data_IF_449396887975
#
_entry.id   IF_449396887975
#
_cell.length_a   1.000
_cell.length_b   1.000
_cell.length_c   1.000
_cell.angle_alpha   90.00
_cell.angle_beta   90.00
_cell.angle_gamma   90.00
#
_symmetry.space_group_name_H-M   'P 1'
#
loop_
_entity.id
_entity.type
_entity.pdbx_description
1 polymer ?
#
# COMPACT_ATOMS: atom_id res chain seq x y z
N UNK A 1 -23.56 -31.01 -57.41
CA UNK A 1 -21.87 -30.87 -57.48
C UNK A 1 -21.97 -30.02 -56.22
N UNK A 2 -20.93 -30.27 -55.48
CA UNK A 2 -19.50 -31.01 -55.67
C UNK A 2 -18.74 -31.01 -54.27
N UNK A 3 -17.88 -32.28 -54.23
CA UNK A 3 -17.43 -32.69 -52.86
C UNK A 3 -16.09 -31.80 -52.78
N UNK A 4 -16.21 -31.51 -51.03
CA UNK A 4 -15.08 -30.91 -50.54
C UNK A 4 -13.65 -31.61 -50.80
N UNK A 5 -12.27 -31.03 -50.96
CA UNK A 5 -11.11 -31.55 -51.17
C UNK A 5 -10.65 -32.02 -49.97
N UNK A 6 -9.88 -33.13 -49.80
CA UNK A 6 -9.39 -33.81 -48.99
C UNK A 6 -7.52 -33.37 -48.90
N UNK A 7 -7.33 -33.71 -48.02
CA UNK A 7 -5.55 -33.13 -47.45
C UNK A 7 -4.70 -33.78 -48.11
N UNK A 8 -3.46 -33.11 -48.19
CA UNK A 8 -2.37 -33.91 -49.21
C UNK A 8 -1.56 -34.63 -48.00
N UNK A 9 -1.11 -35.96 -48.21
CA UNK A 9 -0.36 -36.64 -47.36
C UNK A 9 1.01 -36.47 -48.11
N UNK A 10 1.91 -36.21 -47.48
CA UNK A 10 3.45 -35.79 -47.83
C UNK A 10 4.16 -37.12 -47.07
N UNK A 11 5.11 -37.67 -47.97
CA UNK A 11 6.06 -38.58 -47.60
C UNK A 11 7.23 -38.39 -47.13
N UNK A 12 8.34 -38.72 -46.62
CA UNK A 12 9.86 -38.00 -45.96
C UNK A 12 10.75 -38.44 -47.36
N UNK A 13 11.80 -37.17 -47.70
CA UNK A 13 12.44 -37.23 -47.77
C UNK A 13 13.89 -38.47 -46.89
N UNK A 14 14.95 -38.90 -47.60
CA UNK A 14 16.55 -40.00 -46.97
C UNK A 14 16.88 -38.60 -46.34
N UNK A 15 17.93 -38.71 -45.02
CA UNK A 15 18.93 -38.19 -44.64
C UNK A 15 20.11 -38.06 -45.36
N UNK A 16 21.18 -36.82 -44.57
CA UNK A 16 22.71 -37.08 -44.78
C UNK A 16 23.34 -37.47 -43.69
N UNK A 17 24.89 -38.24 -43.93
CA UNK A 17 24.99 -39.09 -42.65
C UNK A 17 26.28 -37.91 -41.65
N UNK A 18 25.80 -37.63 -40.35
CA UNK A 18 27.15 -37.54 -40.09
C UNK A 18 28.12 -38.57 -39.33
N UNK A 19 29.30 -37.82 -39.47
CA UNK A 19 30.92 -38.76 -39.05
C UNK A 19 31.05 -38.29 -37.90
N UNK A 20 31.49 -39.65 -37.04
CA UNK A 20 31.83 -39.60 -35.54
C UNK A 20 33.20 -38.83 -35.45
N UNK A 21 33.99 -38.01 -34.73
CA UNK A 21 35.28 -37.64 -34.52
C UNK A 21 35.40 -37.63 -33.30
N UNK A 22 36.27 -38.63 -32.53
CA UNK A 22 36.47 -38.67 -31.19
C UNK A 22 38.09 -38.18 -31.13
N UNK A 23 38.06 -37.44 -30.40
CA UNK A 23 39.59 -36.99 -29.41
C UNK A 23 39.15 -36.97 -28.23
N UNK A 24 40.14 -37.48 -27.27
CA UNK A 24 40.65 -37.79 -25.77
C UNK A 24 41.40 -36.98 -25.37
N UNK A 25 40.81 -35.96 -24.44
CA UNK A 25 41.50 -35.02 -23.42
C UNK A 25 41.71 -35.86 -21.77
N UNK A 26 43.25 -35.95 -21.64
CA UNK A 26 43.32 -36.34 -20.55
C UNK A 26 43.36 -35.63 -19.13
N UNK A 27 42.48 -36.25 -18.29
CA UNK A 27 42.54 -36.24 -16.69
C UNK A 27 44.06 -35.68 -16.33
N UNK A 28 44.54 -34.58 -16.01
CA UNK A 28 45.47 -34.29 -15.14
C UNK A 28 45.33 -34.41 -13.50
N UNK A 29 45.61 -34.87 -12.47
CA UNK A 29 45.29 -35.07 -10.79
C UNK A 29 45.88 -33.70 -10.65
N UNK A 30 45.05 -33.77 -9.31
CA UNK A 30 45.62 -32.83 -7.82
C UNK A 30 44.88 -30.89 -7.99
N UNK A 31 44.46 -31.24 -7.06
CA UNK A 31 44.15 -30.22 -5.95
C UNK A 31 42.84 -30.72 -4.96
N UNK A 32 43.15 -30.83 -3.51
CA UNK A 32 42.11 -30.89 -2.41
C UNK A 32 41.05 -30.10 -2.47
N UNK A 33 39.88 -30.14 -1.86
CA UNK A 33 39.52 -29.96 -1.25
C UNK A 33 39.66 -29.07 0.45
N UNK A 34 39.19 -27.92 0.83
CA UNK A 34 39.60 -27.76 1.77
C UNK A 34 38.58 -28.55 2.78
N UNK A 35 39.07 -29.22 4.62
CA UNK A 35 38.18 -29.61 5.62
C UNK A 35 37.71 -28.32 6.34
N UNK A 36 36.00 -28.45 6.60
CA UNK A 36 35.33 -27.72 7.52
C UNK A 36 36.16 -27.48 8.66
N UNK A 37 36.12 -25.77 9.25
CA UNK A 37 36.60 -25.93 10.81
C UNK A 37 35.61 -26.27 11.88
N UNK A 38 36.09 -26.98 12.44
CA UNK A 38 35.44 -27.22 13.96
C UNK A 38 35.29 -26.53 14.88
N UNK A 39 34.08 -25.69 15.22
CA UNK A 39 33.92 -25.13 16.06
C UNK A 39 33.92 -25.76 17.23
N UNK A 40 34.75 -25.04 18.38
CA UNK A 40 34.80 -25.92 19.74
C UNK A 40 33.39 -25.96 20.43
N UNK A 41 32.50 -26.87 20.77
CA UNK A 41 31.49 -26.72 21.78
C UNK A 41 32.18 -26.92 22.85
N UNK A 42 31.81 -25.62 23.59
CA UNK A 42 32.54 -25.79 25.39
C UNK A 42 30.94 -26.43 26.11
N UNK A 43 31.66 -27.53 26.46
CA UNK A 43 30.46 -27.73 27.23
C UNK A 43 30.03 -27.22 29.00
N UNK A 44 28.64 -27.23 28.91
CA UNK A 44 28.13 -26.79 30.16
C UNK A 44 27.47 -27.90 30.50
N UNK A 45 28.09 -27.93 32.07
CA UNK A 45 27.28 -29.48 32.81
C UNK A 45 27.62 -29.20 34.44
N UNK A 46 27.10 -29.56 35.18
CA UNK A 46 25.75 -28.73 35.69
C UNK A 46 26.12 -28.19 37.07
N UNK A 47 25.13 -27.77 37.82
CA UNK A 47 24.37 -27.21 39.32
C UNK A 47 26.03 -27.52 40.27
N UNK A 48 25.20 -26.00 40.98
CA UNK A 48 25.51 -26.05 42.24
C UNK A 48 24.02 -24.60 42.65
N UNK A 49 23.27 -24.86 43.41
CA UNK A 49 22.22 -24.48 44.55
C UNK A 49 23.12 -24.25 45.55
N UNK A 50 23.02 -23.23 46.57
CA UNK A 50 22.44 -22.92 47.29
C UNK A 50 21.86 -21.61 47.87
N UNK A 51 21.61 -20.71 48.45
CA UNK A 51 20.61 -21.24 49.72
C UNK A 51 19.54 -19.83 49.86
N UNK A 52 18.72 -19.75 50.63
CA UNK A 52 17.31 -19.40 51.43
C UNK A 52 17.99 -17.57 51.82
N UNK A 53 17.10 -16.57 52.12
CA UNK A 53 17.22 -15.50 53.30
C UNK A 53 17.71 -13.93 52.22
N UNK A 54 17.00 -13.11 52.63
CA UNK A 54 15.88 -12.40 53.29
C UNK A 54 15.75 -10.99 53.66
N UNK A 55 15.25 -10.57 53.63
CA UNK A 55 14.78 -8.95 54.01
C UNK A 55 15.29 -8.06 52.80
N UNK A 56 15.01 -6.87 52.50
CA UNK A 56 13.97 -5.99 53.39
C UNK A 56 14.05 -4.59 53.65
N UNK A 57 13.46 -3.73 53.94
CA UNK A 57 13.61 -2.01 53.22
C UNK A 57 12.94 -2.11 52.12
N UNK A 58 12.28 -0.98 51.64
CA UNK A 58 11.53 -0.03 52.29
C UNK A 58 12.34 0.90 52.74
N UNK A 59 12.54 2.37 51.92
CA UNK A 59 13.01 3.52 52.23
C UNK A 59 11.95 4.45 51.58
N UNK A 60 11.03 4.78 52.36
CA UNK A 60 10.72 6.20 51.82
C UNK A 60 11.08 7.50 52.14
N UNK A 61 11.56 8.54 51.24
CA UNK A 61 12.03 9.30 52.05
C UNK A 61 11.56 11.24 51.23
N UNK A 62 11.62 12.07 52.02
CA UNK A 62 12.24 13.53 51.18
C UNK A 62 10.95 14.23 50.39
N UNK A 63 9.82 14.53 50.97
CA UNK A 63 9.50 15.74 50.83
C UNK A 63 10.03 17.43 50.46
N UNK A 64 9.94 18.44 49.31
CA UNK A 64 10.32 19.82 49.72
C UNK A 64 11.74 20.08 48.93
N UNK A 65 11.76 21.13 48.12
CA UNK A 65 10.79 22.42 48.09
C UNK A 65 11.49 23.58 47.13
N UNK A 66 11.09 24.44 46.48
CA UNK A 66 11.54 25.89 46.39
C UNK A 66 12.91 25.76 45.22
N UNK A 67 12.89 26.95 44.74
CA UNK A 67 12.45 28.10 44.09
C UNK A 67 13.50 29.44 44.00
N UNK A 68 13.77 29.63 43.30
CA UNK A 68 14.53 31.09 42.70
C UNK A 68 16.25 31.45 42.84
N UNK A 69 16.98 31.71 42.74
CA UNK A 69 16.71 32.96 41.71
C UNK A 69 17.77 33.00 40.14
N UNK A 70 17.01 33.96 39.37
CA UNK A 70 16.62 35.50 39.46
C UNK A 70 17.95 36.35 39.12
N UNK A 71 18.27 36.89 38.44
CA UNK A 71 18.82 38.37 38.19
C UNK A 71 18.25 38.86 36.47
N UNK A 72 17.17 39.64 36.16
CA UNK A 72 17.62 41.07 36.16
C UNK A 72 18.23 42.05 35.03
N UNK A 73 17.77 43.07 34.72
CA UNK A 73 16.87 43.89 34.77
C UNK A 73 16.69 44.98 33.25
N UNK A 74 15.90 45.64 32.63
CA UNK A 74 15.04 46.92 33.59
C UNK A 74 14.02 46.93 32.25
N UNK A 75 12.85 47.85 33.16
CA UNK A 75 11.94 48.67 32.33
C UNK A 75 11.42 48.23 30.66
N UNK A 76 10.98 48.76 30.37
CA UNK A 76 9.47 50.10 31.21
C UNK A 76 8.45 50.46 30.67
N UNK A 77 6.99 50.17 31.19
CA UNK A 77 5.85 51.20 30.21
C UNK A 77 4.55 50.55 29.99
N UNK A 78 3.50 51.06 29.75
CA UNK A 78 2.36 50.56 29.54
C UNK A 78 1.23 51.73 28.93
N UNK A 79 0.20 51.09 28.08
CA UNK A 79 -0.96 51.22 27.81
C UNK A 79 -1.31 52.43 26.44
N UNK A 80 -2.61 51.77 26.27
CA UNK A 80 -3.18 51.98 24.55
C UNK A 80 -3.28 53.33 24.90
N UNK A 81 -4.25 53.56 23.87
CA UNK A 81 -5.44 53.40 23.06
C UNK A 81 -4.80 53.95 21.27
N UNK A 82 -5.70 53.44 19.91
CA UNK A 82 -6.06 53.98 18.83
C UNK A 82 -6.73 55.07 18.72
N UNK A 83 -6.18 56.61 18.32
CA UNK A 83 -7.32 57.39 17.82
C UNK A 83 -7.62 57.23 16.35
N UNK A 84 -9.08 57.65 16.34
CA UNK A 84 -10.21 57.97 15.25
C UNK A 84 -10.01 59.24 14.94
N UNK A 85 -9.77 59.86 13.15
CA UNK A 85 -10.86 60.67 12.97
C UNK A 85 -10.53 60.92 10.85
N UNK A 86 -11.33 61.49 10.45
CA UNK A 86 -11.28 62.07 9.21
C UNK A 86 -10.52 63.30 9.18
N UNK A 87 -10.27 63.45 7.60
CA UNK A 87 -11.11 63.84 6.40
C UNK A 87 -10.43 64.52 5.35
N UNK A 88 -11.21 64.75 4.39
CA UNK A 88 -11.01 65.58 2.88
C UNK A 88 -10.25 65.39 2.45
N UNK A 89 -10.24 65.30 0.98
CA UNK A 89 -9.30 65.44 -0.42
C UNK A 89 -9.74 65.08 -1.32
N UNK A 90 -10.82 65.04 -2.00
CA UNK A 90 -10.66 64.33 -3.53
C UNK A 90 -10.91 64.90 -4.84
N UNK A 91 -10.58 64.80 -6.09
CA UNK A 91 -11.22 64.87 -7.27
C UNK A 91 -11.40 64.14 -8.67
N UNK A 92 -12.59 64.14 -9.50
CA UNK A 92 -12.33 64.27 -10.69
C UNK A 92 -12.58 62.12 -11.33
N UNK A 93 -14.14 61.56 -11.52
CA UNK A 93 -14.53 61.91 -12.57
C UNK A 93 -14.60 60.37 -13.13
N UNK A 94 -15.95 60.30 -13.70
CA UNK A 94 -16.39 59.53 -14.80
C UNK A 94 -16.44 57.74 -14.38
N UNK A 95 -17.44 57.72 -14.54
CA UNK A 95 -18.27 56.02 -14.19
C UNK A 95 -19.11 55.82 -16.20
N UNK A 96 -18.59 54.12 -16.44
CA UNK A 96 -20.05 53.80 -17.49
C UNK A 96 -20.90 53.21 -16.59
N UNK A 97 -21.93 53.60 -17.33
CA UNK A 97 -23.67 52.90 -17.13
C UNK A 97 -23.67 51.79 -16.74
N UNK A 98 -24.31 51.20 -15.91
CA UNK A 98 -25.25 49.84 -15.85
C UNK A 98 -26.50 49.72 -15.00
N UNK A 99 -27.39 49.80 -16.19
CA UNK A 99 -29.01 49.73 -15.36
C UNK A 99 -29.23 48.53 -14.32
N UNK A 100 -30.50 48.65 -14.04
CA UNK A 100 -31.31 48.16 -13.18
C UNK A 100 -30.87 46.46 -13.11
N UNK A 101 -30.49 45.86 -12.60
CA UNK A 101 -30.73 44.14 -12.20
C UNK A 101 -31.74 44.19 -11.80
N UNK A 102 -33.25 44.08 -12.21
CA UNK A 102 -34.36 43.79 -11.49
C UNK A 102 -34.14 42.35 -11.01
N UNK A 103 -34.88 41.95 -9.80
CA UNK A 103 -34.06 40.60 -8.52
C UNK A 103 -34.85 39.36 -9.19
N UNK A 104 -33.96 39.00 -9.81
CA UNK A 104 -35.07 37.26 -9.68
C UNK A 104 -34.91 36.95 -8.12
N UNK A 105 -35.76 37.12 -7.50
CA UNK A 105 -36.33 36.11 -6.66
C UNK A 105 -36.97 34.93 -6.83
N UNK A 106 -36.48 34.34 -7.24
CA UNK A 106 -37.62 32.98 -8.25
C UNK A 106 -36.97 31.84 -8.57
N UNK A 107 -35.88 31.18 -7.95
CA UNK A 107 -35.46 29.68 -7.53
C UNK A 107 -35.47 28.98 -6.56
N UNK A 108 -34.89 29.82 -5.62
CA UNK A 108 -34.85 29.28 -3.82
C UNK A 108 -36.22 28.15 -3.68
N UNK A 109 -37.14 29.03 -4.37
CA UNK A 109 -38.34 28.40 -3.47
C UNK A 109 -38.37 26.62 -4.38
N UNK A 110 -38.14 26.29 -5.90
CA UNK A 110 -38.40 25.44 -6.66
C UNK A 110 -37.26 24.21 -6.33
N UNK A 111 -35.99 25.01 -6.18
CA UNK A 111 -34.94 23.82 -5.66
C UNK A 111 -35.47 23.23 -4.20
N UNK A 112 -36.38 24.24 -3.22
CA UNK A 112 -36.43 23.45 -2.11
C UNK A 112 -37.59 22.48 -2.57
N UNK A 113 -38.70 22.76 -3.16
CA UNK A 113 -39.96 22.06 -3.32
C UNK A 113 -39.41 20.99 -4.40
N UNK A 114 -38.44 20.89 -5.11
CA UNK A 114 -37.33 19.72 -5.94
C UNK A 114 -36.52 19.03 -4.89
N UNK A 115 -35.95 19.37 -3.82
CA UNK A 115 -35.44 18.45 -3.05
C UNK A 115 -36.78 17.65 -2.01
N UNK A 116 -37.38 18.23 -1.41
CA UNK A 116 -38.58 17.33 -0.64
C UNK A 116 -39.37 16.82 -1.60
N UNK A 117 -39.11 16.91 -2.54
CA UNK A 117 -40.35 16.22 -3.68
C UNK A 117 -39.43 15.12 -4.19
N UNK A 118 -38.03 15.27 -4.67
CA UNK A 118 -37.13 14.08 -4.32
C UNK A 118 -37.04 12.74 -3.38
N UNK A 119 -37.12 13.68 -1.93
CA UNK A 119 -36.94 12.99 -0.67
C UNK A 119 -37.92 12.45 -0.50
N UNK A 120 -39.26 12.69 -0.97
CA UNK A 120 -40.63 12.00 -0.80
C UNK A 120 -40.87 10.71 -1.87
N UNK A 121 -40.17 11.08 -2.66
CA UNK A 121 -40.38 9.77 -4.20
C UNK A 121 -39.41 9.02 -3.66
N UNK A 122 -37.78 9.14 -2.86
CA UNK A 122 -36.93 8.04 -2.39
C UNK A 122 -37.36 7.21 -1.29
N UNK A 123 -38.15 7.78 -0.51
CA UNK A 123 -38.92 7.45 0.86
C UNK A 123 -40.15 6.24 0.33
N UNK A 124 -40.87 7.09 -1.02
CA UNK A 124 -41.73 6.00 -1.08
C UNK A 124 -41.34 4.38 -1.72
N UNK A 125 -40.24 4.42 -2.87
CA UNK A 125 -39.15 3.99 -3.31
C UNK A 125 -38.84 2.91 -2.21
N UNK A 126 -38.13 2.92 -1.28
CA UNK A 126 -37.87 2.68 0.16
C UNK A 126 -38.67 1.59 0.72
N UNK A 127 -39.78 2.49 0.84
CA UNK A 127 -41.07 1.97 1.30
C UNK A 127 -42.14 0.22 0.62
N UNK A 128 -42.16 0.50 -0.53
CA UNK A 128 -42.31 -0.21 -1.38
C UNK A 128 -41.01 -1.51 -1.92
N UNK A 129 -40.00 -1.08 -1.19
CA UNK A 129 -38.34 -2.11 -1.33
C UNK A 129 -38.96 -2.91 0.16
N UNK A 130 -39.62 -2.52 0.97
CA UNK A 130 -39.85 -2.83 2.75
C UNK A 130 -38.96 -2.15 3.30
N UNK A 131 -38.26 -1.02 3.47
CA UNK A 131 -37.39 -0.94 4.30
C UNK A 131 -38.76 -0.11 5.55
N UNK A 132 -38.42 -0.67 7.06
CA UNK A 132 -39.11 0.01 7.80
C UNK A 132 -39.15 1.42 8.49
N UNK A 133 -40.20 2.01 8.60
CA UNK A 133 -40.53 3.63 9.63
C UNK A 133 -39.10 3.60 10.00
N UNK A 134 -38.69 2.88 11.31
CA UNK A 134 -37.61 3.42 12.25
C UNK A 134 -36.23 3.43 11.11
N UNK A 135 -36.60 2.90 10.15
CA UNK A 135 -34.77 2.52 9.51
C UNK A 135 -34.53 3.32 8.62
N UNK A 136 -35.60 4.09 8.13
CA UNK A 136 -35.98 5.56 7.04
C UNK A 136 -36.01 6.29 7.98
N UNK A 137 -36.27 6.37 9.03
CA UNK A 137 -35.97 7.35 10.06
C UNK A 137 -34.74 7.87 11.03
N UNK A 138 -34.10 6.90 10.81
CA UNK A 138 -32.61 6.08 11.36
C UNK A 138 -31.51 6.73 10.28
N UNK A 139 -32.07 7.04 9.09
CA UNK A 139 -31.30 7.16 7.76
C UNK A 139 -31.31 8.42 7.44
N UNK A 140 -32.46 9.05 7.95
CA UNK A 140 -32.43 10.60 7.54
C UNK A 140 -31.89 11.58 8.92
N UNK A 141 -32.46 10.82 10.07
CA UNK A 141 -31.56 11.66 10.94
C UNK A 141 -29.79 11.61 10.98
N UNK A 142 -29.12 10.77 10.23
CA UNK A 142 -28.07 10.47 10.20
C UNK A 142 -27.42 11.26 8.92
N UNK A 143 -28.57 11.77 7.83
CA UNK A 143 -28.27 12.48 6.80
C UNK A 143 -27.54 11.53 6.05
N UNK A 144 -27.88 10.08 5.60
CA UNK A 144 -27.81 9.01 4.78
C UNK A 144 -28.46 7.97 3.95
N UNK A 145 -30.03 9.36 4.17
CA UNK A 145 -31.44 7.95 3.15
C UNK A 145 -30.90 8.11 1.93
N UNK A 146 -29.86 8.77 1.34
CA UNK A 146 -29.52 8.37 -0.05
C UNK A 146 -28.69 7.02 -0.57
N UNK A 147 -28.16 6.45 1.01
CA UNK A 147 -27.16 5.62 0.85
C UNK A 147 -27.93 4.38 1.58
N UNK A 148 -29.14 4.48 2.18
CA UNK A 148 -30.17 3.28 2.61
C UNK A 148 -30.11 2.16 1.48
N UNK A 149 -30.87 2.15 0.53
CA UNK A 149 -30.82 1.48 -0.85
C UNK A 149 -29.38 0.59 -1.19
N UNK A 150 -28.32 1.09 -0.77
CA UNK A 150 -27.06 0.59 -1.49
C UNK A 150 -26.70 0.01 -0.09
N UNK A 151 -27.01 0.35 1.44
CA UNK A 151 -26.77 -0.67 2.38
C UNK A 151 -28.00 -1.84 2.51
N UNK A 152 -28.78 -1.30 1.83
CA UNK A 152 -30.03 -2.65 1.68
C UNK A 152 -29.36 -3.27 0.52
N UNK A 153 -28.66 -3.09 -0.76
CA UNK A 153 -28.61 -4.11 -1.68
C UNK A 153 -27.24 -4.97 -1.14
N UNK A 154 -26.08 -4.04 -0.45
CA UNK A 154 -24.98 -4.75 0.37
C UNK A 154 -25.53 -5.93 1.73
N UNK A 155 -26.65 -5.58 2.24
CA UNK A 155 -27.01 -6.09 3.52
C UNK A 155 -27.64 -7.65 2.84
N UNK A 156 -28.36 -7.48 1.42
CA UNK A 156 -29.09 -8.78 0.64
C UNK A 156 -30.63 -9.35 1.84
N UNK A 157 -30.59 -10.06 1.84
CA UNK A 157 -31.49 -10.88 2.55
C UNK A 157 -31.04 -11.98 3.24
N UNK A 158 -30.65 -11.81 4.43
CA UNK A 158 -29.84 -12.81 5.51
C UNK A 158 -30.70 -13.89 5.83
N UNK A 159 -30.80 -15.16 5.77
CA UNK A 159 -31.34 -16.08 6.41
C UNK A 159 -30.94 -16.83 7.42
N UNK A 160 -29.36 -16.87 7.74
CA UNK A 160 -28.47 -17.90 8.63
C UNK A 160 -28.15 -16.97 9.54
N UNK A 161 -27.68 -17.82 10.54
CA UNK A 161 -27.14 -17.32 12.02
C UNK A 161 -25.86 -17.39 12.40
N UNK A 162 -25.18 -16.67 13.15
CA UNK A 162 -23.72 -17.08 12.85
C UNK A 162 -23.50 -18.61 13.29
N UNK A 163 -24.33 -19.30 14.13
CA UNK A 163 -23.93 -20.75 14.43
C UNK A 163 -24.39 -21.47 13.31
N UNK A 164 -24.62 -21.07 11.90
CA UNK A 164 -25.21 -21.88 11.23
C UNK A 164 -24.21 -21.88 10.35
N UNK A 165 -23.25 -21.18 10.48
CA UNK A 165 -22.19 -20.62 9.59
C UNK A 165 -20.76 -21.64 10.30
N UNK A 166 -20.39 -22.28 11.08
CA UNK A 166 -19.84 -23.26 11.73
C UNK A 166 -21.03 -24.65 11.36
N UNK A 167 -22.31 -24.82 11.41
CA UNK A 167 -22.52 -26.24 11.30
C UNK A 167 -23.15 -26.76 10.14
N UNK A 168 -22.98 -25.57 8.78
CA UNK A 168 -22.65 -25.72 7.77
C UNK A 168 -21.42 -26.28 6.70
N UNK A 169 -20.35 -26.07 8.00
CA UNK A 169 -18.86 -26.02 7.18
C UNK A 169 -17.79 -27.04 8.04
N UNK A 170 -18.15 -27.15 8.91
CA UNK A 170 -17.54 -28.01 9.95
C UNK A 170 -16.39 -27.25 10.64
N UNK A 171 -16.28 -25.70 10.16
CA UNK A 171 -15.73 -25.20 11.06
C UNK A 171 -15.58 -24.97 12.35
N UNK A 172 -14.85 -24.60 13.29
CA UNK A 172 -14.95 -24.40 14.86
C UNK A 172 -15.71 -23.29 15.01
N UNK A 173 -16.36 -23.40 15.74
CA UNK A 173 -17.23 -22.19 16.71
C UNK A 173 -16.20 -21.09 17.29
N UNK A 174 -15.37 -21.01 17.90
CA UNK A 174 -14.32 -20.55 18.81
C UNK A 174 -13.51 -19.98 18.14
N UNK A 175 -12.97 -20.74 16.93
CA UNK A 175 -11.64 -20.39 15.64
C UNK A 175 -12.20 -18.81 15.11
N UNK A 176 -13.88 -19.34 14.51
CA UNK A 176 -14.49 -18.82 13.53
C UNK A 176 -14.86 -17.62 14.06
N UNK A 177 -15.19 -17.37 15.39
CA UNK A 177 -15.50 -16.14 15.90
C UNK A 177 -14.50 -15.46 16.35
N UNK A 178 -13.02 -16.04 16.92
CA UNK A 178 -11.89 -14.84 16.86
C UNK A 178 -11.29 -14.59 15.53
N UNK A 179 -12.18 -15.36 14.47
CA UNK A 179 -11.75 -15.39 12.99
C UNK A 179 -12.38 -14.11 12.71
N UNK A 180 -13.69 -13.86 12.79
CA UNK A 180 -14.64 -12.51 12.16
C UNK A 180 -14.02 -11.47 13.52
N UNK A 181 -13.99 -11.52 14.67
CA UNK A 181 -13.24 -10.52 14.91
C UNK A 181 -12.15 -9.77 14.63
N UNK A 182 -11.02 -11.02 14.28
CA UNK A 182 -9.82 -10.37 13.65
C UNK A 182 -10.14 -9.38 12.35
N UNK A 183 -11.02 -10.15 11.97
CA UNK A 183 -11.08 -9.56 10.41
C UNK A 183 -12.05 -8.09 10.13
N UNK A 184 -12.07 -7.53 11.63
CA UNK A 184 -12.99 -6.36 12.21
C UNK A 184 -14.39 -6.97 11.88
N UNK A 185 -15.34 -8.06 11.33
CA UNK A 185 -16.85 -8.00 11.26
C UNK A 185 -17.45 -8.21 12.50
N UNK A 186 -18.51 -7.42 12.37
CA UNK A 186 -19.38 -7.20 13.85
C UNK A 186 -20.06 -8.50 13.59
N UNK A 187 -20.15 -9.08 14.68
CA UNK A 187 -21.26 -10.34 15.25
C UNK A 187 -22.43 -10.04 16.12
N UNK A 188 -23.31 -10.17 15.13
CA UNK A 188 -24.81 -9.61 15.45
C UNK A 188 -24.75 -10.38 17.16
N UNK A 189 -25.19 -9.90 18.76
CA UNK A 189 -25.10 -9.82 19.75
C UNK A 189 -26.55 -11.03 20.29
N UNK A 190 -27.63 -11.13 19.05
CA UNK A 190 -28.55 -11.92 19.87
C UNK A 190 -29.05 -13.08 18.81
N UNK A 191 -28.30 -13.59 17.97
CA UNK A 191 -28.90 -15.00 17.46
C UNK A 191 -29.51 -14.84 16.33
N UNK A 192 -29.84 -12.93 15.65
CA UNK A 192 -30.52 -13.14 14.54
C UNK A 192 -29.83 -13.69 12.89
N UNK A 193 -30.83 -13.89 12.06
CA UNK A 193 -30.21 -14.07 10.55
C UNK A 193 -29.79 -12.87 9.95
N UNK A 194 -28.34 -12.80 10.19
CA UNK A 194 -27.56 -11.95 9.47
C UNK A 194 -26.59 -12.47 8.49
N UNK A 195 -26.48 -13.46 8.02
CA UNK A 195 -25.97 -14.53 6.73
C UNK A 195 -26.41 -14.89 5.73
N UNK A 196 -25.99 -15.24 4.53
CA UNK A 196 -26.20 -15.54 3.22
C UNK A 196 -25.61 -17.06 3.50
N UNK A 197 -26.04 -17.41 1.77
CA UNK A 197 -25.22 -18.72 1.33
C UNK A 197 -23.49 -18.11 1.15
N UNK A 198 -23.27 -17.05 0.87
CA UNK A 198 -22.38 -16.38 0.39
C UNK A 198 -21.03 -16.23 0.87
N UNK A 199 -22.08 -15.84 2.37
CA UNK A 199 -20.94 -15.75 3.32
C UNK A 199 -20.27 -16.77 4.18
N UNK A 200 -20.76 -18.13 3.41
CA UNK A 200 -20.45 -19.38 4.19
C UNK A 200 -18.37 -19.50 3.81
N UNK A 201 -18.24 -18.58 2.44
CA UNK A 201 -17.07 -18.59 1.69
C UNK A 201 -15.57 -18.41 2.87
N UNK A 202 -15.76 -17.26 3.66
CA UNK A 202 -14.67 -17.43 4.87
C UNK A 202 -15.00 -18.65 5.92
N UNK A 203 -15.81 -19.12 6.57
CA UNK A 203 -15.95 -20.49 7.55
C UNK A 203 -15.25 -21.55 6.61
N UNK A 204 -15.21 -21.97 5.05
CA UNK A 204 -15.12 -22.98 4.33
C UNK A 204 -13.61 -22.54 3.97
N UNK A 205 -13.00 -21.32 4.02
CA UNK A 205 -11.81 -21.39 4.31
C UNK A 205 -11.13 -21.45 5.58
N UNK A 206 -11.45 -20.96 6.75
CA UNK A 206 -11.31 -21.39 7.91
C UNK A 206 -10.74 -23.01 8.04
N UNK A 207 -12.39 -23.61 7.64
CA UNK A 207 -12.02 -24.95 7.48
C UNK A 207 -11.25 -25.96 6.87
N UNK A 208 -10.95 -25.36 5.70
CA UNK A 208 -9.78 -25.74 4.62
C UNK A 208 -8.36 -26.16 5.20
N UNK A 209 -7.99 -24.16 5.51
CA UNK A 209 -6.78 -24.41 6.59
C UNK A 209 -6.21 -25.29 7.05
N UNK A 210 -7.15 -25.12 8.17
CA UNK A 210 -6.91 -25.86 9.91
C UNK A 210 -7.17 -27.31 9.16
N UNK A 211 -8.23 -28.03 8.36
CA UNK A 211 -7.81 -29.08 7.62
C UNK A 211 -6.28 -29.66 7.13
N UNK A 212 -5.61 -28.81 6.47
CA UNK A 212 -4.69 -28.97 5.99
C UNK A 212 -3.11 -28.65 6.76
N UNK A 213 -3.86 -28.56 7.79
CA UNK A 213 -2.66 -28.05 9.36
C UNK A 213 -2.14 -26.93 9.65
N UNK A 214 -2.48 -25.91 8.97
CA UNK A 214 -2.47 -24.50 9.22
C UNK A 214 -2.59 -24.23 10.97
N UNK A 215 -1.98 -23.66 11.25
CA UNK A 215 -2.01 -23.41 13.28
C UNK A 215 -3.02 -22.20 13.15
N UNK A 216 -4.07 -22.18 13.63
CA UNK A 216 -4.94 -21.54 14.13
C UNK A 216 -4.26 -20.29 14.76
N UNK A 217 -3.31 -19.69 14.90
CA UNK A 217 -3.16 -18.28 15.10
C UNK A 217 -2.45 -17.55 14.07
N UNK A 218 -2.13 -18.51 12.85
CA UNK A 218 -1.50 -18.06 11.23
C UNK A 218 -3.11 -18.02 10.46
N UNK A 219 -3.88 -18.93 10.58
CA UNK A 219 -5.12 -18.06 10.56
C UNK A 219 -6.38 -17.23 10.84
N UNK A 220 -5.65 -16.81 12.45
CA UNK A 220 -6.35 -15.45 12.60
C UNK A 220 -5.36 -14.24 12.10
N UNK A 221 -4.10 -14.42 11.86
CA UNK A 221 -3.57 -13.14 11.56
C UNK A 221 -3.94 -13.25 10.23
N UNK A 222 -3.52 -14.18 9.13
CA UNK A 222 -4.17 -14.01 7.80
C UNK A 222 -6.10 -13.03 7.79
N UNK A 223 -7.12 -13.68 8.65
CA UNK A 223 -8.10 -12.86 8.67
C UNK A 223 -7.70 -11.43 9.31
N UNK A 224 -6.89 -11.05 9.87
CA UNK A 224 -6.73 -9.89 10.41
C UNK A 224 -6.26 -8.95 9.20
N UNK A 225 -6.01 -9.63 8.34
CA UNK A 225 -4.52 -8.98 7.26
C UNK A 225 -5.75 -8.82 6.17
N UNK A 226 -6.77 -9.85 5.77
CA UNK A 226 -7.54 -9.64 4.98
C UNK A 226 -8.38 -8.62 4.87
N UNK A 227 -8.62 -8.75 6.05
CA UNK A 227 -9.84 -7.27 7.07
C UNK A 227 -9.42 -6.07 6.89
N UNK A 228 -7.91 -5.66 7.49
CA UNK A 228 -7.49 -4.61 7.16
C UNK A 228 -7.26 -4.19 5.79
N UNK A 229 -7.26 -5.39 4.68
CA UNK A 229 -7.16 -4.83 3.59
C UNK A 229 -8.50 -4.77 2.43
N UNK A 230 -9.88 -5.05 3.28
CA UNK A 230 -10.95 -4.95 2.81
C UNK A 230 -11.63 -4.03 3.35
N UNK A 231 -10.90 -3.38 4.60
CA UNK A 231 -11.54 -2.09 4.63
C UNK A 231 -11.10 -1.15 3.97
N UNK A 232 -9.97 -0.87 3.76
CA UNK A 232 -9.35 0.07 2.53
C UNK A 232 -10.11 0.23 1.79
N UNK A 233 -10.40 -1.00 0.89
CA UNK A 233 -10.82 -1.49 -0.67
C UNK A 233 -12.43 -0.86 -0.35
N UNK A 234 -13.04 -1.47 0.39
CA UNK A 234 -14.22 -0.69 0.90
C UNK A 234 -14.49 0.33 1.10
N UNK A 235 -13.49 1.17 1.84
CA UNK A 235 -13.62 2.94 2.19
C UNK A 235 -13.50 3.71 0.54
N UNK A 236 -12.32 3.01 -0.38
CA UNK A 236 -11.92 3.65 -1.54
C UNK A 236 -13.04 3.25 -2.56
N UNK A 237 -13.88 2.21 -2.56
CA UNK A 237 -14.80 1.69 -3.14
C UNK A 237 -16.05 2.68 -3.19
N UNK A 238 -16.33 3.14 -1.79
CA UNK A 238 -17.84 3.86 -1.35
C UNK A 238 -17.18 5.39 -1.94
N UNK A 239 -15.65 6.02 -2.02
CA UNK A 239 -15.32 7.60 -1.66
C UNK A 239 -15.41 7.78 -2.95
N UNK A 240 -14.47 7.02 -3.58
CA UNK A 240 -13.73 7.23 -5.33
C UNK A 240 -15.07 6.85 -5.99
N UNK A 241 -15.29 5.50 -6.46
CA UNK A 241 -16.37 5.34 -7.51
C UNK A 241 -18.20 5.61 -6.79
N UNK A 242 -18.44 6.10 -5.64
CA UNK A 242 -19.48 6.80 -5.28
C UNK A 242 -19.34 7.90 -5.78
N UNK A 243 -18.33 9.01 -5.73
CA UNK A 243 -17.85 10.23 -5.93
C UNK A 243 -17.90 10.21 -7.85
N UNK A 244 -17.23 9.32 -8.29
CA UNK A 244 -16.96 9.38 -9.83
C UNK A 244 -19.08 9.05 -10.18
N UNK A 245 -19.63 8.35 -9.85
CA UNK A 245 -21.39 8.04 -10.17
C UNK A 245 -21.67 9.47 -9.93
N UNK A 246 -21.12 10.69 -8.99
CA UNK A 246 -22.37 11.38 -8.61
C UNK A 246 -22.20 12.88 -10.36
N UNK A 247 -23.48 13.37 -10.30
CA UNK A 247 -23.62 14.69 -11.12
C UNK A 247 -23.69 15.57 -11.16
N UNK A 248 -23.77 16.71 -11.54
CA UNK A 248 -24.08 18.09 -11.50
C UNK A 248 -25.48 18.41 -11.86
N UNK A 249 -26.34 18.58 -10.49
CA UNK A 249 -27.92 18.84 -10.77
C UNK A 249 -28.66 17.37 -10.31
N UNK A 250 -27.91 16.39 -9.98
CA UNK A 250 -28.74 15.27 -9.16
C UNK A 250 -29.41 15.44 -8.23
N UNK A 251 -30.79 15.06 -8.12
CA UNK A 251 -31.40 15.17 -6.49
C UNK A 251 -31.21 13.68 -5.98
N UNK A 252 -31.16 13.88 -4.71
CA UNK A 252 -31.33 13.04 -3.55
C UNK A 252 -31.67 11.26 -3.84
N UNK A 253 -32.80 11.27 -4.98
CA UNK A 253 -33.26 10.07 -5.27
C UNK A 253 -32.45 9.83 -6.53
N UNK A 254 -31.82 10.84 -7.23
CA UNK A 254 -31.48 10.38 -8.53
C UNK A 254 -29.96 9.39 -7.94
N UNK A 255 -29.29 9.67 -7.28
CA UNK A 255 -27.72 8.99 -6.89
C UNK A 255 -28.02 8.27 -6.09
N UNK A 256 -29.15 8.21 -5.14
CA UNK A 256 -29.80 6.83 -4.44
C UNK A 256 -30.25 5.51 -5.38
N UNK A 257 -30.75 5.34 -6.56
CA UNK A 257 -31.05 4.84 -7.37
C UNK A 257 -29.88 4.43 -8.12
N UNK A 258 -28.82 5.28 -8.78
CA UNK A 258 -28.01 5.38 -9.31
C UNK A 258 -26.91 4.76 -8.66
N UNK A 259 -26.84 4.93 -7.45
CA UNK A 259 -25.19 4.04 -6.76
C UNK A 259 -26.42 2.61 -6.56
N UNK A 260 -27.71 2.71 -6.04
CA UNK A 260 -28.20 0.95 -5.78
C UNK A 260 -28.35 0.45 -6.98
N UNK A 261 -28.16 1.14 -8.14
CA UNK A 261 -28.19 -0.07 -9.88
C UNK A 261 -26.78 -0.18 -9.95
N UNK A 262 -25.93 0.46 -9.55
CA UNK A 262 -24.38 0.10 -9.47
C UNK A 262 -23.87 -0.55 -8.72
N UNK A 263 -24.35 -0.86 -7.26
CA UNK A 263 -23.69 -1.30 -6.07
C UNK A 263 -23.22 -3.08 -6.68
N UNK A 264 -24.62 -3.74 -7.02
CA UNK A 264 -24.29 -5.46 -6.91
C UNK A 264 -23.29 -5.45 -8.20
N UNK A 265 -23.29 -5.38 -9.09
CA UNK A 265 -22.34 -5.58 -10.20
C UNK A 265 -20.89 -5.13 -10.28
N UNK A 266 -21.35 -3.55 -9.59
CA UNK A 266 -19.74 -3.32 -8.37
C UNK A 266 -19.03 -4.54 -7.94
N UNK A 267 -19.74 -4.30 -6.74
CA UNK A 267 -19.45 -5.09 -5.91
C UNK A 267 -19.16 -6.72 -6.12
N UNK A 268 -19.61 -7.34 -7.34
CA UNK A 268 -19.14 -8.71 -7.54
C UNK A 268 -18.10 -8.71 -8.51
N UNK A 269 -17.90 -7.82 -9.46
CA UNK A 269 -16.57 -7.30 -10.39
C UNK A 269 -15.21 -7.17 -9.43
N UNK A 270 -15.64 -6.36 -8.70
CA UNK A 270 -14.57 -6.17 -7.51
C UNK A 270 -13.83 -7.62 -6.69
N UNK A 271 -15.10 -8.61 -6.32
CA UNK A 271 -14.36 -9.37 -5.51
C UNK A 271 -14.04 -10.29 -6.87
N UNK A 272 -14.01 -10.57 -8.05
CA UNK A 272 -13.32 -11.26 -9.05
C UNK A 272 -11.98 -10.95 -8.88
N UNK A 273 -11.77 -9.38 -9.25
CA UNK A 273 -10.78 -8.38 -9.35
C UNK A 273 -9.87 -8.76 -8.63
N UNK A 274 -10.16 -8.89 -6.85
CA UNK A 274 -9.52 -9.29 -5.97
C UNK A 274 -8.71 -10.05 -5.75
N UNK A 275 -9.76 -11.23 -6.63
CA UNK A 275 -9.29 -12.90 -6.67
C UNK A 275 -7.67 -12.67 -7.48
N UNK A 276 -8.11 -12.19 -8.66
CA UNK A 276 -6.57 -11.75 -9.86
C UNK A 276 -6.03 -11.43 -9.33
N UNK A 277 -5.68 -9.92 -8.48
CA UNK A 277 -4.90 -9.61 -7.65
C UNK A 277 -4.27 -10.86 -7.08
N UNK A 278 -4.79 -11.20 -6.21
CA UNK A 278 -4.76 -12.15 -4.88
C UNK A 278 -3.72 -13.24 -5.70
N UNK A 279 -3.69 -13.66 -6.73
CA UNK A 279 -3.73 -15.32 -7.16
C UNK A 279 -2.28 -14.43 -8.23
N UNK A 280 -2.31 -13.61 -8.80
CA UNK A 280 -1.51 -12.97 -9.84
C UNK A 280 0.24 -12.38 -8.60
N UNK A 281 -0.15 -12.00 -7.57
CA UNK A 281 0.64 -11.62 -6.29
C UNK A 281 1.55 -13.05 -5.85
N UNK A 282 0.45 -13.71 -5.80
CA UNK A 282 1.02 -15.22 -4.76
C UNK A 282 1.89 -15.71 -5.61
N UNK A 283 1.29 -15.66 -7.34
CA UNK A 283 2.34 -16.35 -8.44
C UNK A 283 4.11 -15.37 -7.95
N UNK A 284 3.80 -14.19 -8.30
CA UNK A 284 5.62 -13.42 -7.92
C UNK A 284 5.67 -13.68 -7.38
N UNK A 285 5.30 -13.39 -5.85
CA UNK A 285 5.82 -14.05 -4.41
C UNK A 285 6.60 -15.42 -4.31
N UNK A 286 5.42 -16.49 -5.02
CA UNK A 286 5.71 -17.76 -5.41
C UNK A 286 7.56 -18.21 -5.80
N UNK A 287 7.53 -17.10 -6.91
CA UNK A 287 8.54 -16.94 -7.94
C UNK A 287 9.94 -16.48 -7.22
N UNK A 288 9.66 -15.81 -6.05
CA UNK A 288 10.69 -14.94 -5.55
C UNK A 288 11.12 -15.55 -3.75
N UNK A 289 10.66 -16.77 -3.83
CA UNK A 289 10.92 -17.53 -2.64
C UNK A 289 11.83 -18.39 -2.77
N UNK A 290 13.41 -18.24 -2.55
CA UNK A 290 14.25 -19.75 -2.79
C UNK A 290 14.18 -20.53 -1.45
N UNK A 291 13.46 -21.61 -1.57
CA UNK A 291 14.03 -22.77 -0.57
C UNK A 291 15.01 -23.31 -0.52
N UNK A 292 16.07 -23.29 0.48
CA UNK A 292 16.62 -23.87 0.56
C UNK A 292 16.84 -25.19 1.00
N UNK A 293 17.48 -26.10 1.44
CA UNK A 293 17.33 -27.57 2.26
C UNK A 293 17.56 -27.26 3.60
N UNK A 294 18.02 -25.93 4.35
CA UNK A 294 17.99 -26.02 5.40
C UNK A 294 16.62 -25.39 5.79
N UNK A 295 15.76 -24.37 5.04
CA UNK A 295 14.72 -24.25 4.73
C UNK A 295 13.46 -24.86 5.13
N UNK A 296 13.69 -25.86 3.97
CA UNK A 296 12.61 -27.29 4.02
C UNK A 296 12.36 -27.77 5.11
N UNK A 297 14.05 -28.37 5.80
CA UNK A 297 13.96 -29.09 6.83
C UNK A 297 13.73 -28.49 8.22
N UNK A 298 13.47 -27.06 8.38
CA UNK A 298 12.91 -26.38 9.31
C UNK A 298 11.13 -26.19 9.71
N UNK A 299 10.83 -26.37 8.11
CA UNK A 299 9.99 -26.25 7.89
C UNK A 299 9.13 -24.44 7.71
N UNK A 300 10.42 -23.78 7.13
CA UNK A 300 10.11 -22.76 6.99
C UNK A 300 9.46 -22.03 5.49
N UNK A 301 8.55 -21.39 5.22
CA UNK A 301 8.32 -21.03 3.30
C UNK A 301 8.78 -19.74 3.11
N UNK A 302 9.68 -19.10 4.46
CA UNK A 302 9.69 -17.58 3.73
C UNK A 302 11.64 -16.85 4.35
N UNK A 303 12.36 -17.42 3.90
CA UNK A 303 13.82 -16.81 4.47
C UNK A 303 14.13 -15.52 4.21
N UNK A 304 15.27 -14.80 4.29
CA UNK A 304 15.52 -13.39 3.77
C UNK A 304 15.57 -13.68 2.04
N UNK A 305 15.50 -13.10 1.28
CA UNK A 305 15.55 -13.05 -0.16
C UNK A 305 16.65 -12.23 -0.93
N UNK A 306 17.21 -12.41 -1.78
CA UNK A 306 17.85 -11.37 -2.50
C UNK A 306 17.26 -10.57 -3.31
N UNK A 307 16.91 -9.27 -2.92
CA UNK A 307 16.22 -8.19 -3.56
C UNK A 307 17.43 -6.83 -4.05
N UNK A 308 17.12 -6.10 -5.11
CA UNK A 308 17.05 -4.84 -5.22
C UNK A 308 15.61 -3.73 -4.94
N UNK A 309 16.41 -2.96 -4.06
CA UNK A 309 15.71 -1.69 -3.28
C UNK A 309 16.26 -0.35 -3.66
N UNK A 310 14.92 0.30 -4.57
CA UNK A 310 15.78 1.73 -4.87
C UNK A 310 14.55 2.27 -4.43
N UNK A 311 14.83 3.69 -3.86
CA UNK A 311 14.11 5.37 -3.32
C UNK A 311 14.51 6.15 -4.60
N UNK A 312 13.34 6.51 -5.03
CA UNK A 312 13.80 7.72 -5.41
C UNK A 312 12.80 9.05 -4.49
N UNK A 313 13.37 10.32 -4.17
CA UNK A 313 13.01 11.40 -3.20
C UNK A 313 12.97 12.81 -3.85
N UNK A 314 12.32 13.86 -3.55
CA UNK A 314 11.93 15.03 -4.25
C UNK A 314 12.65 15.96 -3.79
N UNK A 315 13.58 16.32 -4.35
CA UNK A 315 14.76 17.80 -3.73
C UNK A 315 14.17 18.88 -3.51
N UNK A 316 13.87 19.12 -2.02
CA UNK A 316 13.73 20.25 -1.03
C UNK A 316 12.17 20.43 -0.96
N UNK A 317 11.66 18.77 -1.05
CA UNK A 317 10.14 19.17 -0.91
C UNK A 317 9.63 19.38 0.87
N UNK A 318 10.83 19.27 1.66
CA UNK A 318 10.22 20.17 2.74
C UNK A 318 10.09 21.54 2.62
N UNK A 319 11.13 22.49 2.10
CA UNK A 319 10.71 23.95 1.86
C UNK A 319 9.55 24.12 1.05
N UNK A 320 8.97 23.15 -0.14
CA UNK A 320 8.19 23.32 -0.74
C UNK A 320 6.76 23.18 0.16
N UNK A 321 6.86 22.45 0.92
CA UNK A 321 5.98 22.23 1.96
C UNK A 321 5.78 23.49 3.03
N UNK A 322 6.31 24.06 3.10
CA UNK A 322 6.22 25.34 4.15
C UNK A 322 5.58 26.72 2.96
N UNK A 323 5.84 26.49 1.45
CA UNK A 323 4.79 27.25 0.52
C UNK A 323 3.89 26.65 -0.37
N UNK A 324 3.92 25.82 -0.62
CA UNK A 324 2.13 24.62 -0.92
C UNK A 324 1.60 24.38 -0.53
N UNK A 325 0.44 24.52 -0.24
CA UNK A 325 -0.37 23.70 0.38
C UNK A 325 -1.15 22.50 0.78
N UNK A 326 -1.17 21.77 1.57
CA UNK A 326 -1.18 20.16 1.80
C UNK A 326 -1.53 19.51 0.81
N UNK A 327 -2.53 19.84 0.18
CA UNK A 327 -3.41 19.70 -1.12
C UNK A 327 -2.46 19.06 -2.08
N UNK A 328 -1.57 20.25 -2.39
CA UNK A 328 -0.28 19.71 -3.95
C UNK A 328 0.68 19.02 -3.11
N UNK A 329 1.17 18.80 -2.11
CA UNK A 329 1.96 18.03 -1.77
C UNK A 329 1.41 16.58 -2.09
N UNK A 330 0.24 16.45 -1.48
CA UNK A 330 -0.24 14.95 -2.50
C UNK A 330 -0.87 14.87 -3.30
N UNK A 331 -0.68 15.67 -4.24
CA UNK A 331 -0.84 15.66 -5.38
C UNK A 331 0.29 15.10 -6.17
N UNK A 332 1.71 15.98 -5.89
CA UNK A 332 3.35 15.52 -6.37
C UNK A 332 3.35 14.25 -5.79
N UNK A 333 3.13 14.10 -4.61
CA UNK A 333 3.57 12.23 -3.90
C UNK A 333 2.98 11.34 -4.70
N UNK A 334 1.27 11.33 -5.04
CA UNK A 334 0.66 10.66 -5.89
C UNK A 334 1.49 10.65 -7.71
N UNK A 335 1.52 11.53 -8.35
CA UNK A 335 2.15 11.89 -9.32
C UNK A 335 3.92 10.79 -9.76
N UNK A 336 4.26 11.32 -8.27
CA UNK A 336 5.71 10.61 -8.15
C UNK A 336 5.66 8.61 -7.76
N UNK A 337 4.10 8.51 -7.92
CA UNK A 337 4.18 7.25 -7.59
C UNK A 337 3.23 6.24 -8.33
N UNK A 338 2.46 7.08 -9.40
CA UNK A 338 2.20 7.04 -11.00
C UNK A 338 3.49 6.47 -11.71
N UNK A 339 3.98 7.92 -11.83
CA UNK A 339 5.47 7.73 -12.75
C UNK A 339 6.01 6.89 -12.52
N UNK A 340 6.35 6.23 -11.27
CA UNK A 340 6.78 4.93 -10.39
C UNK A 340 6.77 3.72 -11.19
N UNK A 341 5.31 3.59 -11.39
CA UNK A 341 4.68 2.66 -11.56
C UNK A 341 5.14 2.28 -13.28
N UNK A 342 4.47 3.84 -14.35
CA UNK A 342 4.58 3.62 -15.29
C UNK A 342 6.21 3.44 -15.55
N UNK A 343 7.21 3.64 -15.44
CA UNK A 343 8.87 2.85 -15.36
C UNK A 343 9.12 1.36 -14.88
N UNK A 344 8.38 1.15 -14.34
CA UNK A 344 8.34 -0.02 -13.17
C UNK A 344 8.52 -1.13 -14.47
N UNK A 345 9.07 -2.20 -14.86
CA UNK A 345 9.27 -3.06 -16.10
C UNK A 345 10.30 -4.16 -15.29
N UNK A 346 10.11 -4.92 -16.03
CA UNK A 346 10.80 -6.50 -15.55
C UNK A 346 10.85 -6.73 -14.23
N UNK A 347 9.74 -7.02 -13.51
CA UNK A 347 9.29 -7.44 -12.66
C UNK A 347 9.88 -6.44 -11.40
N UNK A 348 10.19 -5.12 -11.58
CA UNK A 348 10.39 -4.05 -10.72
C UNK A 348 8.24 -3.74 -10.10
N UNK A 349 8.06 -3.02 -9.26
CA UNK A 349 7.34 -2.79 -9.06
C UNK A 349 7.31 -1.81 -7.70
N UNK A 350 6.63 -0.66 -7.47
CA UNK A 350 6.15 0.15 -6.54
C UNK A 350 5.73 -0.14 -5.31
N UNK A 351 6.43 -0.14 -3.99
CA UNK A 351 6.42 -0.93 -2.78
C UNK A 351 5.03 0.20 -1.77
N UNK A 352 5.52 1.71 -1.70
CA UNK A 352 4.97 2.21 -1.60
C UNK A 352 5.24 3.29 -1.69
N UNK A 353 4.64 4.35 -1.47
CA UNK A 353 5.28 6.22 -1.24
C UNK A 353 5.36 6.38 0.37
N UNK A 354 6.18 7.21 0.66
CA UNK A 354 6.82 8.08 2.32
C UNK A 354 6.51 8.85 1.85
N UNK A 355 5.45 9.84 2.17
CA UNK A 355 5.50 11.27 2.02
C UNK A 355 6.32 11.65 0.28
N UNK A 356 7.33 12.07 0.16
CA UNK A 356 7.70 12.35 -1.31
C UNK A 356 8.45 11.61 -1.85
N UNK A 357 8.89 10.40 -1.15
CA UNK A 357 9.81 9.29 -1.50
C UNK A 357 9.00 8.35 -2.10
N UNK A 358 9.17 7.81 -3.43
CA UNK A 358 8.75 6.57 -4.13
C UNK A 358 9.63 5.37 -3.72
N UNK A 359 9.36 4.35 -3.25
CA UNK A 359 9.95 3.27 -3.12
C UNK A 359 9.90 1.67 -3.94
N UNK A 360 10.92 1.47 -5.10
CA UNK A 360 10.55 0.66 -5.78
C UNK A 360 11.38 -0.42 -4.98
N UNK A 361 11.13 -1.68 -5.78
CA UNK A 361 11.61 -3.25 -5.41
C UNK A 361 11.69 -3.93 -6.69
N UNK A 362 12.53 -5.23 -6.85
CA UNK A 362 12.64 -6.25 -7.87
C UNK A 362 13.47 -7.17 -7.51
N UNK A 363 13.44 -8.19 -7.95
CA UNK A 363 14.49 -9.29 -7.87
C UNK A 363 15.88 -9.00 -8.42
N UNK A 364 16.01 -8.58 -9.28
CA UNK A 364 16.90 -8.19 -10.41
C UNK A 364 17.51 -6.55 -10.44
N UNK A 365 18.54 -5.92 -10.10
CA UNK A 365 19.27 -4.85 -9.73
C UNK A 365 19.23 -4.56 -11.38
N UNK A 366 19.50 -5.04 -12.36
CA UNK A 366 19.40 -4.38 -13.71
C UNK A 366 17.75 -3.41 -13.74
N UNK A 367 17.10 -4.08 -13.83
CA UNK A 367 16.06 -3.16 -13.76
C UNK A 367 15.22 -2.61 -12.97
N UNK A 368 15.65 -2.36 -11.71
CA UNK A 368 15.56 -1.46 -10.84
C UNK A 368 16.24 -0.33 -11.06
N UNK A 369 17.20 -0.35 -11.68
CA UNK A 369 18.49 0.68 -12.39
C UNK A 369 17.68 1.34 -12.96
N UNK A 370 17.32 0.71 -14.01
CA UNK A 370 16.54 1.37 -15.18
C UNK A 370 15.45 1.81 -15.39
N UNK A 371 14.25 1.16 -14.06
CA UNK A 371 13.28 2.27 -13.86
C UNK A 371 13.84 3.16 -13.05
N UNK A 372 15.05 3.46 -12.23
CA UNK A 372 14.89 4.65 -11.61
C UNK A 372 15.78 5.38 -12.68
N UNK A 373 16.40 5.38 -13.46
CA UNK A 373 16.95 6.12 -14.68
C UNK A 373 15.95 6.22 -15.64
N UNK A 374 14.35 5.59 -15.83
CA UNK A 374 13.39 6.02 -16.34
C UNK A 374 13.04 7.27 -16.22
N UNK A 375 12.62 6.90 -14.52
CA UNK A 375 12.06 7.67 -13.82
C UNK A 375 12.46 9.31 -13.57
N UNK A 376 13.77 9.32 -13.52
CA UNK A 376 14.57 10.94 -13.28
C UNK A 376 14.39 11.46 -15.20
N UNK A 377 14.36 10.50 -16.06
CA UNK A 377 13.93 10.92 -17.46
C UNK A 377 12.81 11.61 -17.35
N UNK A 378 11.54 10.90 -17.11
CA UNK A 378 10.14 11.55 -16.99
C UNK A 378 9.97 12.79 -16.19
N UNK A 379 10.32 12.66 -14.53
CA UNK A 379 10.43 14.00 -14.19
C UNK A 379 10.74 14.86 -14.66
N UNK A 380 12.07 14.82 -15.53
CA UNK A 380 12.62 15.98 -16.16
C UNK A 380 11.77 16.26 -17.12
N UNK A 381 11.06 15.58 -18.06
CA UNK A 381 10.04 15.83 -18.79
C UNK A 381 8.72 16.47 -18.71
N UNK A 382 8.36 16.89 -17.78
CA UNK A 382 7.00 16.59 -17.46
C UNK A 382 7.28 18.28 -16.24
N UNK A 383 7.88 19.13 -15.94
CA UNK A 383 8.53 20.32 -15.81
C UNK A 383 8.08 19.36 -14.50
N UNK A 384 8.58 18.60 -13.82
CA UNK A 384 8.54 18.15 -12.37
C UNK A 384 9.29 18.03 -11.43
N UNK A 385 8.97 18.82 -10.07
CA UNK A 385 10.23 19.02 -8.82
C UNK A 385 11.71 17.87 -9.46
N UNK A 386 12.70 17.71 -9.57
CA UNK A 386 13.78 17.56 -9.38
C UNK A 386 14.15 16.48 -8.62
N UNK A 387 13.99 15.37 -9.07
CA UNK A 387 14.43 14.05 -8.02
C UNK A 387 15.98 13.46 -7.76
N UNK A 388 16.42 12.99 -7.08
CA UNK A 388 17.77 12.00 -6.83
C UNK A 388 17.25 10.78 -6.45
N UNK A 389 17.97 9.63 -6.37
CA UNK A 389 17.62 8.11 -6.38
C UNK A 389 18.87 7.73 -6.00
N UNK A 390 18.55 6.37 -5.22
CA UNK A 390 19.78 5.55 -4.59
C UNK A 390 18.71 3.94 -4.53
N UNK A 391 20.22 3.30 -5.02
CA UNK A 391 19.79 1.58 -5.24
C UNK A 391 20.51 0.81 -4.33
N UNK A 392 19.90 -0.35 -3.87
CA UNK A 392 21.14 -0.83 -2.74
C UNK A 392 20.08 -2.55 -2.99
N UNK A 393 21.58 -3.37 -3.28
CA UNK A 393 20.62 -5.10 -3.32
C UNK A 393 21.25 -5.75 -2.16
N UNK A 394 20.95 -6.72 -1.97
CA UNK A 394 20.90 -7.70 -0.69
C UNK A 394 19.90 -8.45 -0.26
N UNK A 395 19.98 -9.06 1.02
CA UNK A 395 18.48 -10.42 1.39
C UNK A 395 18.02 -9.48 2.15
N UNK A 396 16.49 -8.93 1.97
CA UNK A 396 15.23 -8.88 2.54
C UNK A 396 14.24 -9.99 3.15
N UNK A 397 13.09 -9.65 3.91
CA UNK A 397 12.63 -10.49 3.71
C UNK A 397 10.88 -9.72 3.43
N UNK A 398 10.21 -10.33 2.86
CA UNK A 398 8.88 -9.65 2.28
C UNK A 398 8.18 -9.82 3.63
N UNK A 399 7.38 -8.56 3.93
CA UNK A 399 6.27 -8.78 4.71
C UNK A 399 5.36 -7.37 4.48
N UNK A 400 3.66 -7.95 4.63
CA UNK A 400 2.82 -7.36 4.56
C UNK A 400 2.76 -6.25 3.11
N UNK A 401 2.89 -6.94 1.94
CA UNK A 401 3.52 -6.06 0.50
C UNK A 401 4.93 -5.52 0.59
N UNK A 402 5.57 -5.00 2.12
CA UNK A 402 6.57 -4.50 2.00
C UNK A 402 7.72 -5.52 2.39
N UNK A 403 9.13 -4.29 2.56
CA UNK A 403 10.15 -5.60 2.92
C UNK A 403 11.01 -4.80 3.76
N UNK A 404 11.68 -6.09 4.99
CA UNK A 404 12.53 -5.86 5.82
C UNK A 404 13.91 -6.27 6.28
N UNK A 405 15.02 -5.46 6.06
CA UNK A 405 16.25 -5.82 5.85
C UNK A 405 17.56 -4.66 6.38
N UNK A 406 18.57 -5.17 5.71
CA UNK A 406 19.12 -3.93 5.52
C UNK A 406 19.61 -3.26 3.64
N UNK A 407 19.19 -4.02 3.06
CA UNK A 407 19.66 -3.39 1.54
C UNK A 407 18.26 -1.82 1.55
N UNK A 408 16.94 -1.96 2.29
CA UNK A 408 15.96 -1.12 2.54
C UNK A 408 16.22 0.08 3.45
N UNK A 409 17.05 -0.18 4.45
CA UNK A 409 17.94 0.87 4.97
C UNK A 409 18.72 1.26 4.22
N UNK A 410 19.89 0.87 3.54
CA UNK A 410 20.73 1.41 2.59
C UNK A 410 20.31 1.96 1.42
N UNK A 411 19.68 1.52 0.92
CA UNK A 411 19.35 2.37 -0.64
C UNK A 411 18.67 3.58 0.36
N UNK A 412 17.87 3.70 0.93
CA UNK A 412 17.40 4.90 1.84
C UNK A 412 18.73 6.26 2.10
N UNK A 413 19.38 5.80 2.39
CA UNK A 413 20.19 6.15 3.02
C UNK A 413 21.62 6.45 1.70
N UNK A 414 21.48 5.83 0.85
CA UNK A 414 22.07 6.62 -0.39
C UNK A 414 21.32 7.13 -1.55
N UNK A 415 20.00 6.96 -1.15
CA UNK A 415 19.19 8.20 -2.03
C UNK A 415 19.24 9.62 -0.99
N UNK A 416 19.29 9.60 0.37
CA UNK A 416 19.87 11.00 0.97
C UNK A 416 20.75 11.38 0.86
N UNK A 417 21.96 10.82 0.21
CA UNK A 417 23.43 11.19 -0.01
C UNK A 417 23.56 11.57 -1.68
N UNK A 418 22.68 10.91 -2.31
CA UNK A 418 22.70 11.42 -4.03
C UNK A 418 22.45 12.61 -3.89
N UNK A 419 23.12 13.56 -4.57
CA UNK A 419 22.93 14.33 -5.29
C UNK A 419 21.62 14.71 -6.65
N UNK A 420 20.54 16.49 -6.60
CA UNK A 420 19.99 16.24 -7.33
C UNK A 420 19.98 15.43 -9.25
N UNK A 421 19.43 15.18 -9.49
CA UNK A 421 19.31 14.48 -10.93
C UNK A 421 20.63 13.33 -11.15
N UNK A 422 20.69 12.34 -9.91
CA UNK A 422 21.57 11.45 -10.01
C UNK A 422 20.53 10.63 -9.75
N UNK A 423 21.06 9.14 -9.91
CA UNK A 423 20.55 8.13 -9.82
C UNK A 423 22.02 7.49 -8.81
N UNK A 424 21.99 6.88 -7.82
CA UNK A 424 23.36 6.27 -7.34
C UNK A 424 23.08 5.27 -6.62
N UNK A 425 23.95 4.10 -6.94
CA UNK A 425 24.31 2.96 -6.10
C UNK A 425 25.01 2.29 -5.17
N UNK A 426 24.82 1.23 -4.36
CA UNK A 426 26.22 0.87 -3.50
C UNK A 426 26.83 -0.26 -4.12
N UNK A 427 28.16 -0.25 -4.02
CA UNK A 427 29.52 -1.54 -4.10
C UNK A 427 28.39 -3.06 -4.81
N UNK A 428 27.79 -3.19 -4.02
CA UNK A 428 26.93 -4.83 -4.26
C UNK A 428 26.08 -4.54 -5.52
N UNK A 429 25.25 -3.25 -5.52
CA UNK A 429 23.78 -3.13 -6.56
C UNK A 429 25.19 -3.21 -7.96
N UNK A 430 26.36 -2.28 -7.68
CA UNK A 430 26.92 -1.76 -8.98
C UNK A 430 27.83 -3.28 -9.67
N UNK A 431 28.50 -4.58 -8.65
CA UNK A 431 29.14 -5.74 -8.99
C UNK A 431 27.72 -6.19 -9.52
N UNK A 432 26.53 -6.33 -9.24
CA UNK A 432 25.37 -7.19 -9.51
C UNK A 432 24.53 -6.92 -11.21
N UNK A 433 25.07 -5.55 -11.54
CA UNK A 433 24.66 -4.82 -12.93
C UNK A 433 25.85 -4.87 -14.34
N UNK A 434 24.96 -6.44 -14.78
CA UNK A 434 25.98 -6.17 -16.11
C UNK A 434 24.85 -5.78 -17.34
N UNK A 435 25.16 -4.67 -17.83
CA UNK A 435 24.50 -4.04 -18.97
C UNK A 435 25.68 -2.70 -19.34
N UNK A 436 26.13 -3.12 -20.82
CA UNK A 436 26.70 -1.86 -21.35
C UNK A 436 26.23 -0.51 -21.87
N UNK A 437 24.81 -0.62 -21.79
CA UNK A 437 24.17 0.72 -22.25
C UNK A 437 24.44 1.60 -20.94
N UNK A 438 24.69 1.30 -19.24
CA UNK A 438 25.00 1.88 -18.68
C UNK A 438 26.42 2.21 -18.66
N UNK A 439 26.82 3.85 -18.06
CA UNK A 439 27.94 4.07 -18.05
C UNK A 439 27.88 4.65 -16.38
N UNK A 440 29.20 4.21 -15.76
CA UNK A 440 29.34 4.32 -14.22
C UNK A 440 30.49 5.19 -13.56
N UNK A 441 30.23 6.06 -12.96
CA UNK A 441 31.59 6.71 -12.17
C UNK A 441 31.39 6.58 -10.40
N UNK A 442 32.53 6.17 -9.98
CA UNK A 442 32.83 5.92 -8.59
C UNK A 442 32.87 7.15 -8.12
N UNK A 443 32.06 7.69 -6.95
CA UNK A 443 31.90 8.64 -5.88
C UNK A 443 32.72 8.77 -4.97
N UNK A 444 33.15 7.26 -4.63
CA UNK A 444 33.69 6.56 -3.23
C UNK A 444 33.34 6.57 -2.20
N UNK A 445 33.84 6.11 -0.59
CA UNK A 445 34.00 5.89 0.46
C UNK A 445 32.94 6.60 1.65
N UNK A 446 31.24 7.05 0.84
CA UNK A 446 31.43 7.77 1.91
C UNK A 446 30.63 7.55 3.42
N UNK A 447 30.73 8.21 4.25
CA UNK A 447 29.97 7.93 5.78
C UNK A 447 28.40 8.04 5.89
N UNK A 448 27.58 6.50 5.25
CA UNK A 448 25.89 6.90 5.95
C UNK A 448 25.85 6.63 7.22
N UNK A 449 24.72 7.24 8.01
CA UNK A 449 24.49 7.30 9.48
C UNK A 449 24.13 6.07 9.79
N UNK A 450 24.57 5.38 10.85
CA UNK A 450 23.97 3.94 11.07
C UNK A 450 24.69 2.67 10.36
N UNK A 451 25.51 2.88 9.23
CA UNK A 451 26.26 1.95 7.90
C UNK A 451 27.82 2.25 7.97
N UNK A 452 28.95 3.13 8.20
CA UNK A 452 29.89 3.43 8.34
C UNK A 452 30.20 3.92 6.63
N UNK A 453 31.11 3.73 6.56
CA UNK A 453 32.02 4.12 5.31
C UNK A 453 31.44 3.37 3.95
N UNK A 454 30.60 3.55 3.03
CA UNK A 454 29.79 2.71 1.83
C UNK A 454 30.80 3.48 0.92
N UNK A 455 31.13 2.05 -0.25
CA UNK A 455 31.40 2.68 -1.26
C UNK A 455 29.89 3.24 -2.67
N UNK A 456 29.96 4.32 -2.97
CA UNK A 456 29.04 4.44 -4.12
C UNK A 456 29.71 4.80 -5.07
N UNK A 457 28.75 4.53 -6.16
CA UNK A 457 28.96 4.64 -7.68
C UNK A 457 27.26 5.87 -8.09
N UNK A 458 27.53 6.77 -9.09
CA UNK A 458 26.78 7.11 -9.86
C UNK A 458 26.72 6.34 -11.22
N UNK A 459 26.05 6.21 -11.36
CA UNK A 459 25.00 5.71 -12.93
C UNK A 459 24.03 6.62 -13.99
N UNK A 460 24.45 6.09 -15.01
CA UNK A 460 23.54 7.36 -16.40
C UNK A 460 23.17 6.16 -16.79
N UNK A 461 22.42 6.51 -18.25
CA UNK A 461 22.85 5.92 -19.27
C UNK A 461 23.90 6.43 -20.59
N UNK A 462 24.14 5.22 -21.30
CA UNK A 462 25.28 5.27 -22.51
C UNK A 462 24.75 6.68 -22.95
N UNK A 463 25.27 7.87 -23.39
CA UNK A 463 25.58 8.65 -24.35
C UNK A 463 24.31 9.91 -23.75
N UNK A 464 24.15 10.22 -22.44
CA UNK A 464 23.66 11.14 -21.84
C UNK A 464 24.88 11.75 -20.92
N UNK A 465 25.00 12.93 -21.19
CA UNK A 465 25.99 13.97 -19.97
C UNK A 465 25.46 14.70 -18.95
#
# INVERSE_FOLDING_TARGET
>A
MGPLPRPRRHRPARGARARRGARAVRHAAGRRPPRPHRRARRAVDPARRPGARGGGRVSDDGRRGGRRSADRDEGDGRHDPVPDRADEGGRDARAPDRGPRDARVADAGAAADGSDAARAALVADLRADGASGPEIEAAIGASRLALLPVQRVLRGTPTLRTADLAARTGADPELLERVLQAAGVAIPEHGDPAWEERDLALPRLVHALVAAGVAEHAVVELARTLGESAARIGSAAIIELGSGLTREGDTEHDLARRLADATRPVNDHLAETIGLLVRTHSLDQLTAVELDDEQIADGRLAGATPVSIGFADVVGFTRMGEQLGAQRLRDVAARLGELGAEVSTGGVRVVKTIGDAVMLAGQKPGPVVASMLALQERVAAEDFPRIRAGVATGDAVPRAADWFGPPVNRAARVCAAARPESVVVDDATRTLVEDDDLTWSTIGRIHLKGMGRVRLHRVRRAGGD
#
